data_IF_441473505755
#
_entry.id   IF_441473505755
#
_cell.length_a   1.000
_cell.length_b   1.000
_cell.length_c   1.000
_cell.angle_alpha   90.00
_cell.angle_beta   90.00
_cell.angle_gamma   90.00
#
_symmetry.space_group_name_H-M   'P 1'
#
loop_
_entity.id
_entity.type
_entity.pdbx_description
1 polymer ?
#
# COMPACT_ATOMS: atom_id res chain seq x y z
N UNK A 1 20.90 -10.18 32.11
CA UNK A 1 20.88 -9.06 31.71
C UNK A 1 20.10 -8.50 30.22
N UNK A 2 19.58 -9.62 29.76
CA UNK A 2 19.06 -9.33 28.15
C UNK A 2 17.69 -9.28 28.01
N UNK A 3 16.71 -9.61 28.91
CA UNK A 3 15.10 -9.26 29.26
C UNK A 3 14.95 -7.62 28.98
N UNK A 4 15.87 -6.82 29.68
CA UNK A 4 15.75 -5.13 29.69
C UNK A 4 15.89 -5.08 28.31
N UNK A 5 16.37 -5.53 27.27
CA UNK A 5 16.95 -4.84 25.81
C UNK A 5 15.64 -4.70 25.06
N UNK A 6 14.97 -6.61 25.30
CA UNK A 6 14.04 -6.41 24.20
C UNK A 6 12.32 -5.49 24.66
N UNK A 7 12.17 -5.58 26.02
CA UNK A 7 10.86 -4.96 26.53
C UNK A 7 11.05 -3.23 26.46
N UNK A 8 12.44 -2.57 26.02
CA UNK A 8 12.85 -1.31 25.78
C UNK A 8 12.96 -1.36 24.19
N UNK A 9 13.17 -2.07 23.95
CA UNK A 9 12.87 -2.28 21.95
C UNK A 9 11.79 -2.00 21.47
N UNK A 10 10.43 -3.08 21.72
CA UNK A 10 9.32 -2.99 22.18
C UNK A 10 8.62 -1.72 22.50
N UNK A 11 9.14 -1.27 23.54
CA UNK A 11 8.19 -0.28 23.83
C UNK A 11 8.37 0.87 22.93
N UNK A 12 9.59 1.12 22.40
CA UNK A 12 10.28 1.73 21.53
C UNK A 12 9.51 1.77 20.16
N UNK A 13 9.60 0.94 19.98
CA UNK A 13 8.58 0.03 18.61
C UNK A 13 6.91 0.89 18.38
N UNK A 14 6.56 0.91 20.44
CA UNK A 14 4.87 0.88 20.33
C UNK A 14 5.02 2.44 20.29
N UNK A 15 5.73 3.12 20.63
CA UNK A 15 5.98 4.55 21.01
C UNK A 15 6.00 5.36 19.54
N UNK A 16 7.31 4.61 18.62
CA UNK A 16 7.28 5.16 17.63
C UNK A 16 6.10 5.10 16.83
N UNK A 17 5.55 4.31 16.49
CA UNK A 17 4.30 3.49 15.66
C UNK A 17 3.05 4.67 16.27
N UNK A 18 2.64 5.24 18.12
CA UNK A 18 1.96 6.36 18.61
C UNK A 18 2.05 7.40 18.55
N UNK A 19 3.54 7.91 17.59
CA UNK A 19 3.87 9.22 17.29
C UNK A 19 3.74 9.22 15.67
N UNK A 20 4.03 8.49 14.95
CA UNK A 20 3.53 8.08 13.79
C UNK A 20 1.62 8.42 13.61
N UNK A 21 0.90 7.61 14.80
CA UNK A 21 -0.46 7.43 14.54
C UNK A 21 -1.15 8.87 15.05
N UNK A 22 -0.29 10.04 16.18
CA UNK A 22 -0.98 11.37 16.00
C UNK A 22 -0.53 11.98 14.71
N UNK A 23 0.30 11.68 13.82
CA UNK A 23 0.72 12.62 12.53
C UNK A 23 -0.68 11.88 11.57
N UNK A 24 -1.37 10.74 11.66
CA UNK A 24 -2.01 9.99 11.00
C UNK A 24 -3.48 10.88 11.12
N UNK A 25 -3.86 11.85 12.04
CA UNK A 25 -5.09 12.50 12.58
C UNK A 25 -4.54 13.88 11.65
N UNK A 26 -3.95 14.46 10.57
CA UNK A 26 -4.11 15.51 10.15
C UNK A 26 -4.67 14.92 8.25
N UNK A 27 -5.85 15.66 8.17
CA UNK A 27 -6.42 14.86 7.06
C UNK A 27 -6.27 15.70 5.56
N UNK A 28 -5.28 15.86 5.14
CA UNK A 28 -4.61 16.16 3.86
C UNK A 28 -4.67 14.58 3.05
N UNK A 29 -5.78 14.24 2.04
CA UNK A 29 -6.17 13.04 1.15
C UNK A 29 -4.44 12.80 0.71
N UNK A 30 -3.67 11.84 0.65
CA UNK A 30 -2.60 10.74 0.02
C UNK A 30 -1.31 11.79 0.98
N UNK A 31 -0.40 11.12 1.54
CA UNK A 31 0.59 11.21 2.05
C UNK A 31 1.60 10.27 1.17
N UNK A 32 3.30 10.89 1.21
CA UNK A 32 3.83 10.45 0.19
C UNK A 32 5.77 10.59 1.19
N UNK A 33 6.20 9.69 1.48
CA UNK A 33 6.98 10.03 2.53
C UNK A 33 8.41 8.98 1.75
N UNK A 34 9.34 9.76 1.33
CA UNK A 34 10.48 9.38 0.54
C UNK A 34 11.29 9.03 2.33
N UNK A 35 12.19 7.87 1.54
CA UNK A 35 13.36 8.00 2.04
C UNK A 35 14.21 8.67 2.61
N UNK A 36 15.48 9.08 3.67
CA UNK A 36 16.59 9.90 3.42
C UNK A 36 18.02 9.08 2.94
N UNK A 37 17.55 7.49 2.48
CA UNK A 37 18.65 6.99 1.84
C UNK A 37 18.83 8.00 0.31
N UNK A 38 20.15 8.25 -0.10
CA UNK A 38 20.09 8.19 -1.43
C UNK A 38 19.43 7.93 -2.98
N UNK A 39 20.17 5.83 -2.64
CA UNK A 39 19.72 5.53 -3.51
C UNK A 39 18.31 5.01 -3.76
N UNK A 40 18.01 5.04 -2.33
CA UNK A 40 16.24 5.27 -1.96
C UNK A 40 15.85 7.05 -2.72
N UNK A 41 16.31 7.84 -2.76
CA UNK A 41 15.44 8.98 -3.50
C UNK A 41 15.84 8.62 -5.03
N UNK A 42 17.13 8.17 -5.37
CA UNK A 42 17.48 7.97 -6.67
C UNK A 42 15.94 7.27 -7.47
N UNK A 43 16.03 6.31 -6.59
CA UNK A 43 14.67 4.99 -6.96
C UNK A 43 13.21 5.67 -7.14
N UNK A 44 12.93 6.73 -6.14
CA UNK A 44 11.72 7.40 -6.19
C UNK A 44 11.19 7.66 -6.86
N UNK A 45 12.48 8.72 -7.22
CA UNK A 45 12.48 9.66 -8.13
C UNK A 45 12.27 9.28 -10.09
N UNK A 46 13.00 8.17 -10.06
CA UNK A 46 12.97 7.54 -11.23
C UNK A 46 11.73 6.28 -11.79
N UNK A 47 10.85 6.20 -10.61
CA UNK A 47 9.71 5.32 -10.20
C UNK A 47 8.32 5.75 -10.10
N UNK A 48 7.69 5.37 -11.44
CA UNK A 48 6.50 6.09 -11.78
C UNK A 48 5.29 4.75 -11.55
N UNK A 49 4.31 4.89 -11.65
CA UNK A 49 3.04 4.03 -11.50
C UNK A 49 2.01 4.82 -12.69
N UNK A 50 1.74 4.13 -13.99
CA UNK A 50 1.62 4.66 -14.80
C UNK A 50 0.44 4.13 -14.80
N UNK A 51 -0.50 3.46 -14.49
CA UNK A 51 -1.83 3.20 -14.34
C UNK A 51 -2.40 1.94 -13.15
N UNK A 52 -3.12 2.05 -12.92
CA UNK A 52 -3.42 0.76 -11.62
C UNK A 52 -4.90 0.24 -12.24
N UNK A 53 -5.41 -0.85 -11.97
CA UNK A 53 -6.81 -1.41 -12.24
C UNK A 53 -6.80 -2.59 -11.11
N UNK A 54 -8.17 -2.37 -10.62
CA UNK A 54 -8.59 -3.61 -9.83
C UNK A 54 -9.44 -4.41 -10.76
N UNK A 55 -9.93 -5.91 -10.59
CA UNK A 55 -10.40 -6.59 -10.97
C UNK A 55 -11.07 -7.77 -9.94
N UNK A 56 -12.40 -8.07 -10.36
CA UNK A 56 -12.63 -9.36 -9.11
C UNK A 56 -12.73 -10.66 -9.47
N UNK A 57 -11.88 -11.48 -9.22
CA UNK A 57 -11.15 -12.42 -9.76
C UNK A 57 -12.45 -13.77 -10.46
N UNK A 58 -13.17 -13.61 -9.80
CA UNK A 58 -14.39 -15.03 -9.76
C UNK A 58 -15.25 -14.56 -11.36
N UNK A 59 -15.07 -12.94 -11.41
CA UNK A 59 -16.54 -12.92 -12.72
C UNK A 59 -15.15 -12.01 -13.64
N UNK A 60 -14.35 -11.72 -13.26
CA UNK A 60 -13.48 -11.24 -14.37
C UNK A 60 -13.88 -9.17 -14.32
N UNK A 61 -15.44 -8.81 -13.70
CA UNK A 61 -14.87 -7.75 -13.91
C UNK A 61 -14.06 -6.51 -13.21
N UNK A 62 -13.83 -5.92 -14.46
CA UNK A 62 -13.03 -4.47 -13.96
C UNK A 62 -13.92 -3.70 -12.78
N UNK A 63 -13.55 -3.46 -11.40
CA UNK A 63 -14.24 -2.89 -10.86
C UNK A 63 -13.71 -1.89 -10.22
N UNK A 64 -12.42 -1.00 -10.89
CA UNK A 64 -11.65 0.36 -10.25
C UNK A 64 -10.61 0.31 -11.11
N UNK A 65 -10.07 1.34 -11.81
CA UNK A 65 -9.37 1.90 -12.77
C UNK A 65 -8.78 3.27 -12.42
N UNK A 66 -7.02 3.46 -13.15
CA UNK A 66 -6.73 4.39 -12.91
C UNK A 66 -5.98 4.84 -13.90
N UNK A 67 -5.72 5.40 -14.91
CA UNK A 67 -5.11 5.42 -16.01
C UNK A 67 -3.78 6.65 -15.63
N UNK A 68 -3.54 7.61 -14.96
CA UNK A 68 -2.97 7.97 -14.02
C UNK A 68 -2.14 8.59 -13.06
N UNK A 69 -1.86 7.49 -12.25
CA UNK A 69 -1.34 7.59 -10.86
C UNK A 69 -0.38 8.90 -10.04
N UNK A 70 -0.92 9.77 -9.82
CA UNK A 70 -0.39 10.71 -9.04
C UNK A 70 -0.37 11.02 -7.50
N UNK A 71 -0.07 12.09 -6.97
CA UNK A 71 -0.50 13.06 -5.37
C UNK A 71 -1.94 13.12 -5.12
N UNK A 72 -2.04 13.68 -6.15
CA UNK A 72 -4.19 14.04 -6.44
C UNK A 72 -4.75 12.71 -6.33
N UNK A 73 -4.47 11.64 -6.42
CA UNK A 73 -5.13 10.58 -6.49
C UNK A 73 -5.84 9.87 -5.31
N UNK A 74 -7.72 10.40 -5.20
CA UNK A 74 -7.99 9.68 -3.98
C UNK A 74 -9.50 8.54 -5.05
N UNK A 75 -8.89 7.29 -3.95
CA UNK A 75 -9.33 6.37 -4.63
C UNK A 75 -10.69 6.18 -4.20
N UNK A 76 -11.22 6.56 -4.94
CA UNK A 76 -13.21 6.20 -4.15
C UNK A 76 -13.33 4.44 -4.90
N UNK A 77 -13.34 4.13 -4.53
CA UNK A 77 -13.26 2.54 -4.63
C UNK A 77 -14.89 1.96 -4.84
N UNK A 78 -15.61 0.97 -5.71
CA UNK A 78 -16.79 0.60 -5.81
C UNK A 78 -17.05 0.16 -4.72
N UNK A 79 -18.36 0.06 -3.78
CA UNK A 79 -18.36 -0.98 -2.55
C UNK A 79 -18.21 -2.49 -3.01
N UNK A 80 -18.74 -2.79 -4.50
CA UNK A 80 -18.92 -3.94 -5.10
C UNK A 80 -17.51 -4.43 -4.75
N UNK A 81 -16.37 -4.31 -4.76
CA UNK A 81 -15.30 -4.79 -4.43
C UNK A 81 -15.67 -5.28 -3.53
N UNK A 82 -15.83 -5.29 -2.39
CA UNK A 82 -16.07 -6.17 -0.90
C UNK A 82 -16.70 -7.22 -0.97
N UNK A 83 -17.25 -7.73 -2.29
CA UNK A 83 -18.48 -8.94 -2.52
C UNK A 83 -17.53 -9.59 -3.27
N UNK A 84 -16.07 -9.56 -3.74
CA UNK A 84 -15.47 -10.38 -4.23
C UNK A 84 -14.39 -11.24 -3.43
N UNK A 85 -14.39 -12.66 -3.07
CA UNK A 85 -13.74 -13.05 -2.64
C UNK A 85 -11.91 -13.16 -2.91
N UNK A 86 -11.63 -12.80 -4.32
CA UNK A 86 -10.36 -12.15 -4.56
C UNK A 86 -10.58 -10.96 -5.30
N UNK A 87 -9.82 -10.10 -5.06
CA UNK A 87 -9.47 -8.94 -6.04
C UNK A 87 -7.75 -9.10 -6.86
N UNK A 88 -7.75 -9.55 -7.96
CA UNK A 88 -6.65 -9.31 -8.62
C UNK A 88 -6.11 -7.69 -8.88
N UNK A 89 -5.20 -7.30 -8.16
CA UNK A 89 -4.85 -6.19 -8.87
C UNK A 89 -3.54 -5.99 -9.98
N UNK A 90 -3.83 -4.88 -10.83
CA UNK A 90 -2.74 -5.35 -11.58
C UNK A 90 -1.88 -3.52 -11.61
N UNK A 91 -0.61 -3.50 -11.67
CA UNK A 91 -0.18 -2.05 -11.38
C UNK A 91 1.12 -2.41 -12.67
N UNK A 92 0.77 -0.85 -13.34
CA UNK A 92 1.42 -1.12 -14.78
C UNK A 92 3.06 0.22 -14.10
N UNK A 93 3.84 -0.08 -13.97
CA UNK A 93 4.71 0.99 -13.35
C UNK A 93 6.30 1.27 -14.55
N UNK A 94 7.35 2.09 -14.34
CA UNK A 94 8.12 2.56 -14.97
C UNK A 94 9.32 2.88 -13.92
N UNK A 95 10.64 2.15 -13.99
CA UNK A 95 11.90 2.63 -13.15
C UNK A 95 12.73 3.09 -14.38
N UNK A 96 13.14 3.83 -13.74
CA UNK A 96 14.70 4.60 -14.64
C UNK A 96 15.73 3.46 -14.17
N UNK A 97 15.56 3.63 -12.57
CA UNK A 97 17.06 2.72 -11.80
C UNK A 97 16.84 1.46 -11.99
N UNK A 98 17.82 0.67 -11.79
CA UNK A 98 17.62 -0.36 -11.23
C UNK A 98 16.99 -0.94 -10.12
N UNK A 99 16.10 -1.98 -9.59
CA UNK A 99 15.69 -2.35 -8.39
C UNK A 99 15.94 -3.41 -8.15
N UNK A 100 16.76 -4.67 -7.57
CA UNK A 100 17.38 -6.08 -7.43
C UNK A 100 15.99 -6.66 -6.87
N UNK A 101 15.93 -6.37 -5.62
CA UNK A 101 14.17 -6.72 -4.47
C UNK A 101 13.51 -5.76 -4.95
N UNK A 102 12.63 -5.72 -5.93
CA UNK A 102 11.39 -4.89 -5.92
C UNK A 102 10.48 -5.77 -4.70
N UNK A 103 9.61 -5.06 -4.15
CA UNK A 103 8.70 -5.66 -3.15
C UNK A 103 7.76 -4.36 -2.57
N UNK A 104 6.34 -4.76 -2.59
CA UNK A 104 5.35 -3.87 -1.67
C UNK A 104 5.00 -4.81 -0.33
N UNK A 105 5.02 -3.71 0.68
CA UNK A 105 4.37 -4.02 1.65
C UNK A 105 2.75 -3.30 1.82
N UNK A 106 1.85 -3.74 2.46
CA UNK A 106 0.54 -3.12 2.42
C UNK A 106 -0.15 -3.29 4.06
N UNK A 107 -0.55 -2.00 4.07
CA UNK A 107 -1.32 -2.66 5.94
C UNK A 107 -2.50 -1.58 5.50
N UNK A 108 -3.06 -1.94 6.11
CA UNK A 108 -4.87 -1.77 6.42
C UNK A 108 -4.79 -1.71 7.55
N UNK A 109 -5.83 -0.17 7.73
CA UNK A 109 -5.63 0.15 8.83
C UNK A 109 -7.58 0.89 8.99
N UNK A 110 -8.24 0.35 10.32
CA UNK A 110 -9.39 0.81 10.48
C UNK A 110 -9.11 1.39 11.73
N UNK A 111 -9.81 2.60 12.25
CA UNK A 111 -9.54 3.30 13.26
C UNK A 111 -8.64 3.48 14.03
N UNK A 112 -6.72 3.37 13.33
CA UNK A 112 -6.17 3.31 13.82
C UNK A 112 -5.81 1.45 14.25
N UNK A 113 -6.57 0.71 14.33
CA UNK A 113 -5.76 -0.57 14.54
C UNK A 113 -5.46 -1.87 13.08
N UNK A 114 -4.04 -1.76 12.73
CA UNK A 114 -3.69 -2.62 12.08
C UNK A 114 -4.51 -3.79 11.88
N UNK A 115 -5.33 -4.33 10.91
CA UNK A 115 -6.12 -5.74 10.69
C UNK A 115 -5.46 -6.74 9.58
N UNK A 116 -4.93 -6.06 8.45
CA UNK A 116 -4.37 -6.93 7.49
C UNK A 116 -3.06 -6.31 7.12
N UNK A 117 -1.92 -7.76 6.48
CA UNK A 117 -0.81 -7.01 6.23
C UNK A 117 -0.39 -7.47 5.43
N UNK A 118 -0.37 -7.38 3.81
CA UNK A 118 0.27 -8.13 2.68
C UNK A 118 1.63 -7.85 2.57
N UNK A 119 2.40 -8.76 1.88
CA UNK A 119 3.37 -7.86 0.59
C UNK A 119 3.59 -9.09 -0.07
N UNK A 120 4.07 -8.36 -0.93
CA UNK A 120 3.64 -8.87 -2.91
C UNK A 120 5.52 -8.38 -3.13
N UNK A 121 6.16 -9.83 -3.35
CA UNK A 121 7.03 -9.66 -4.27
C UNK A 121 7.21 -9.17 -5.95
N UNK A 122 7.65 -8.53 -6.40
CA UNK A 122 8.47 -8.39 -7.88
C UNK A 122 9.21 -8.82 -8.64
N UNK A 123 10.79 -8.46 -7.52
CA UNK A 123 12.00 -9.06 -7.66
C UNK A 123 12.93 -8.01 -8.71
N UNK A 124 13.42 -8.60 -9.45
CA UNK A 124 14.57 -7.55 -10.54
C UNK A 124 13.72 -6.71 -11.78
N UNK A 125 13.88 -5.43 -11.38
CA UNK A 125 13.45 -4.76 -12.65
C UNK A 125 14.92 -4.07 -12.89
N UNK A 126 14.58 -4.26 -14.62
CA UNK A 126 15.52 -3.57 -15.48
C UNK A 126 15.78 -2.19 -15.23
N UNK A 127 16.63 -1.11 -15.57
CA UNK A 127 16.79 0.36 -15.50
C UNK A 127 16.22 0.93 -16.42
N UNK A 128 15.39 1.36 -16.97
CA UNK A 128 14.47 1.91 -17.96
C UNK A 128 13.66 1.38 -18.32
N UNK A 129 13.23 0.41 -17.59
CA UNK A 129 12.25 -0.52 -17.99
C UNK A 129 10.84 -0.46 -17.77
N UNK A 130 9.43 -0.84 -18.36
CA UNK A 130 8.19 -0.31 -17.88
C UNK A 130 7.65 -1.96 -17.89
N UNK A 131 7.19 -2.08 -16.78
CA UNK A 131 6.69 -3.22 -16.30
C UNK A 131 4.98 -3.65 -16.03
N UNK A 132 4.52 -4.62 -16.18
CA UNK A 132 3.38 -4.68 -15.46
C UNK A 132 3.29 -5.93 -14.40
N UNK A 133 2.43 -5.44 -13.31
CA UNK A 133 2.72 -6.46 -12.19
C UNK A 133 0.81 -6.98 -11.83
N UNK A 134 1.20 -8.15 -11.56
CA UNK A 134 -0.40 -8.82 -11.26
C UNK A 134 -0.37 -9.44 -9.94
N UNK A 135 -1.25 -8.83 -8.58
CA UNK A 135 -1.31 -9.66 -7.44
C UNK A 135 -2.66 -9.65 -7.03
N UNK A 136 -2.73 -11.04 -6.16
CA UNK A 136 -3.50 -11.37 -5.69
C UNK A 136 -3.92 -10.81 -4.27
N UNK A 137 -5.30 -10.57 -4.69
CA UNK A 137 -5.39 -9.80 -2.65
C UNK A 137 -6.92 -10.60 -2.10
N UNK A 138 -6.78 -11.58 -1.17
CA UNK A 138 -7.96 -12.49 -1.01
C UNK A 138 -8.33 -11.67 0.13
N UNK A 139 -10.34 -11.73 0.26
CA UNK A 139 -10.74 -10.80 1.19
C UNK A 139 -10.95 -12.27 2.18
N UNK A 140 -11.32 -11.90 3.47
CA UNK A 140 -11.72 -12.55 4.58
C UNK A 140 -13.03 -13.10 4.27
N UNK A 141 -13.65 -13.60 2.99
CA UNK A 141 -14.77 -14.42 2.83
C UNK A 141 -15.67 -13.30 2.52
N UNK A 142 -16.42 -14.16 1.64
CA UNK A 142 -18.38 -13.31 1.84
C UNK A 142 -18.85 -13.51 3.19
N UNK A 143 -19.53 -12.46 3.27
CA UNK A 143 -20.41 -11.73 4.47
C UNK A 143 -19.03 -11.70 5.70
N UNK A 144 -17.79 -11.85 5.85
CA UNK A 144 -16.79 -11.52 7.17
C UNK A 144 -16.56 -10.04 6.51
N UNK A 145 -16.80 -9.65 5.57
CA UNK A 145 -16.45 -8.11 5.10
C UNK A 145 -17.07 -7.35 5.83
N UNK A 146 -16.82 -6.01 6.35
CA UNK A 146 -17.19 -5.26 7.29
C UNK A 146 -17.91 -4.17 6.08
N UNK A 147 -19.50 -3.80 6.41
CA UNK A 147 -20.31 -2.72 5.68
C UNK A 147 -20.03 -1.62 5.22
N UNK A 148 -19.48 -1.38 3.95
CA UNK A 148 -18.95 -0.51 3.41
C UNK A 148 -19.50 1.30 3.99
N UNK A 149 -20.56 1.34 4.38
CA UNK A 149 -20.92 2.28 5.63
C UNK A 149 -20.21 2.65 6.59
N UNK A 150 -20.24 1.65 6.99
CA UNK A 150 -19.04 1.23 8.36
C UNK A 150 -17.56 1.78 8.08
N UNK A 151 -17.35 1.67 6.95
CA UNK A 151 -15.66 1.67 6.58
C UNK A 151 -14.84 2.68 5.81
N UNK A 152 -16.42 3.37 5.19
CA UNK A 152 -15.83 4.33 4.27
C UNK A 152 -15.27 5.53 5.01
N UNK A 153 -14.22 6.32 4.54
CA UNK A 153 -13.30 7.35 4.93
C UNK A 153 -12.85 6.89 6.56
N UNK A 154 -12.56 5.66 7.12
CA UNK A 154 -12.46 5.32 8.30
C UNK A 154 -10.90 4.73 8.16
N UNK A 155 -11.15 3.98 6.26
CA UNK A 155 -10.00 2.43 6.72
C UNK A 155 -9.07 3.67 5.80
N UNK A 156 -8.03 3.17 6.28
CA UNK A 156 -6.54 3.57 5.72
C UNK A 156 -5.66 2.48 5.26
N UNK A 157 -4.75 2.69 4.20
CA UNK A 157 -3.89 1.54 3.31
C UNK A 157 -2.44 2.44 3.29
N UNK A 158 -1.93 2.18 3.98
CA UNK A 158 -0.60 2.35 3.51
C UNK A 158 0.42 1.65 2.98
N UNK A 159 1.15 1.81 1.72
CA UNK A 159 1.83 0.68 0.53
C UNK A 159 2.93 1.23 0.38
N UNK A 160 4.12 0.87 1.07
CA UNK A 160 4.91 1.04 1.24
C UNK A 160 6.35 0.18 -0.09
N UNK A 161 7.36 1.04 -0.80
CA UNK A 161 8.13 0.23 -1.74
C UNK A 161 9.76 0.33 -1.29
N UNK A 162 10.08 -1.04 -1.47
CA UNK A 162 11.10 -1.41 -1.20
C UNK A 162 12.21 -1.95 -1.95
N UNK A 163 13.56 -2.11 -2.22
CA UNK A 163 14.46 -2.60 -3.02
C UNK A 163 15.03 -3.46 -1.51
N UNK A 164 14.84 -4.73 -1.65
CA UNK A 164 15.01 -5.26 -0.25
C UNK A 164 14.77 -5.00 0.88
N UNK A 165 15.34 -4.76 2.02
CA UNK A 165 15.92 -4.23 3.37
C UNK A 165 15.70 -3.02 2.87
N UNK A 166 15.42 -2.21 1.79
CA UNK A 166 15.73 -0.73 1.54
C UNK A 166 14.71 0.44 1.61
N UNK A 167 14.35 0.83 2.63
CA UNK A 167 12.45 1.28 2.29
C UNK A 167 13.22 2.64 1.03
N UNK A 168 12.64 2.36 -0.40
CA UNK A 168 11.84 3.79 -1.16
C UNK A 168 11.28 4.61 -0.45
N UNK A 169 9.90 4.31 -0.69
CA UNK A 169 8.84 5.35 -0.10
C UNK A 169 7.63 4.47 0.24
N UNK A 170 6.89 5.71 1.36
CA UNK A 170 5.49 5.23 1.64
C UNK A 170 4.61 5.82 1.27
N UNK A 171 3.30 5.53 1.00
CA UNK A 171 2.24 6.16 0.89
C UNK A 171 1.02 5.58 1.32
N UNK A 172 0.40 6.82 1.79
CA UNK A 172 -1.06 6.52 2.97
C UNK A 172 -2.07 7.51 2.16
N UNK A 173 -3.03 6.41 1.34
CA UNK A 173 -4.82 6.43 1.64
C UNK A 173 -5.73 6.39 2.47
N UNK A 174 -6.50 7.28 2.28
CA UNK A 174 -7.67 7.04 3.05
C UNK A 174 -8.95 6.60 1.95
N UNK A 175 -9.48 5.56 2.80
CA UNK A 175 -10.25 4.86 1.38
C UNK A 175 -11.85 4.84 1.34
N UNK A 176 -12.40 5.56 0.30
CA UNK A 176 -13.86 5.96 0.27
C UNK A 176 -14.77 4.73 -0.38
N UNK A 177 -15.64 4.25 -0.31
CA UNK A 177 -16.50 3.14 -0.54
C UNK A 177 -17.58 4.30 -1.10
N UNK A 178 -17.51 3.97 -2.57
CA UNK A 178 -19.08 4.31 -3.65
C UNK A 178 -20.15 3.78 -3.84
#
# INVERSE_FOLDING_TARGET
>A
MERNAIANEEAKLDWEVEEEWKQLHEPKAGRIEVSMNQRAQQICKGLRINFMNMRCEETGKVLWQTDEWSEDVFPRIPEEILQCGTVTREINFTSTEEIEHFRLEQRVYLNGSCFEEWRFTFGFVIPGSTNTWQQSIESAGRGNMLDPSTISGKLMIETAFYNGELPIARTIYRIYYI
#
